data_IF_956905087725
#
_entry.id   IF_956905087725
#
_cell.length_a   1.000
_cell.length_b   1.000
_cell.length_c   1.000
_cell.angle_alpha   90.00
_cell.angle_beta   90.00
_cell.angle_gamma   90.00
#
_symmetry.space_group_name_H-M   'P 1'
#
loop_
_entity.id
_entity.type
_entity.pdbx_description
1 polymer ?
#
# COMPACT_ATOMS: atom_id res chain seq x y z
N UNK A 1 16.03 -5.01 12.46
CA UNK A 1 16.03 -3.89 11.80
C UNK A 1 14.61 -3.64 11.35
N UNK A 2 13.91 -2.08 12.19
CA UNK A 2 13.25 -1.61 12.08
C UNK A 2 12.62 -0.06 11.34
N UNK A 3 11.50 0.32 10.70
CA UNK A 3 10.87 0.76 9.75
C UNK A 3 10.53 2.17 10.66
N UNK A 4 11.22 3.23 10.85
CA UNK A 4 11.29 4.26 12.33
C UNK A 4 10.35 5.28 11.68
N UNK A 5 9.16 5.58 12.43
CA UNK A 5 8.48 7.07 12.25
C UNK A 5 8.35 8.01 13.41
N UNK A 6 8.62 9.02 12.42
CA UNK A 6 8.56 10.25 13.54
C UNK A 6 7.10 11.65 12.72
N UNK A 7 6.71 12.14 13.36
CA UNK A 7 5.93 13.38 13.07
C UNK A 7 6.85 14.02 11.96
N UNK A 8 6.07 14.84 11.31
CA UNK A 8 6.65 15.90 10.50
C UNK A 8 6.85 17.94 10.78
N UNK A 9 7.48 17.62 12.27
CA UNK A 9 7.78 18.25 13.10
C UNK A 9 10.04 18.84 12.72
N UNK A 10 9.95 19.76 12.66
CA UNK A 10 11.03 20.03 13.06
C UNK A 10 11.83 19.65 13.40
N UNK A 11 11.11 18.81 15.25
CA UNK A 11 11.78 18.03 15.54
C UNK A 11 12.14 16.30 15.51
N UNK A 12 11.35 16.06 14.47
CA UNK A 12 10.66 14.79 13.94
C UNK A 12 11.77 14.57 12.54
N UNK A 13 12.07 15.76 12.05
CA UNK A 13 12.85 16.28 10.71
C UNK A 13 14.29 15.76 11.10
N UNK A 14 14.84 16.50 12.76
CA UNK A 14 15.74 16.56 12.95
C UNK A 14 16.32 14.61 13.52
N UNK A 15 15.45 14.56 14.31
CA UNK A 15 15.69 13.11 14.80
C UNK A 15 15.55 11.94 13.58
N UNK A 16 14.74 12.34 12.36
CA UNK A 16 14.95 11.31 10.96
C UNK A 16 16.35 11.31 10.53
N UNK A 17 16.66 12.77 10.33
CA UNK A 17 18.46 13.21 10.13
C UNK A 17 19.10 12.57 10.67
N UNK A 18 18.90 12.51 12.13
CA UNK A 18 20.14 11.76 13.41
C UNK A 18 20.01 10.01 12.77
N UNK A 19 18.99 9.32 12.12
CA UNK A 19 19.44 7.97 11.85
C UNK A 19 20.70 7.99 11.20
N UNK A 20 21.32 6.72 11.64
CA UNK A 20 22.65 6.32 10.99
C UNK A 20 22.11 6.19 9.20
N UNK A 21 23.45 6.02 8.41
CA UNK A 21 23.62 6.37 7.28
C UNK A 21 23.96 4.46 6.70
N UNK A 22 23.36 3.66 6.30
CA UNK A 22 22.12 4.19 5.04
C UNK A 22 20.97 4.37 5.36
N UNK A 23 20.44 5.41 4.94
CA UNK A 23 18.53 5.38 5.29
C UNK A 23 17.93 5.85 3.76
N UNK A 24 16.88 6.13 4.15
CA UNK A 24 15.73 6.52 2.93
C UNK A 24 14.63 7.52 4.08
N UNK A 25 14.64 8.57 3.52
CA UNK A 25 13.66 9.37 4.62
C UNK A 25 12.08 10.09 3.41
N UNK A 26 11.22 9.44 4.07
CA UNK A 26 9.70 9.90 3.04
C UNK A 26 9.04 10.38 4.41
N UNK A 27 8.67 11.47 3.37
CA UNK A 27 7.53 12.40 4.40
C UNK A 27 6.48 11.79 3.12
N UNK A 28 4.75 11.07 4.38
CA UNK A 28 3.75 10.98 3.73
C UNK A 28 3.42 12.19 3.51
N UNK A 29 2.22 12.37 2.84
CA UNK A 29 1.02 13.04 2.07
C UNK A 29 -0.07 13.69 3.69
N UNK A 30 0.28 12.81 5.07
CA UNK A 30 -0.42 13.28 5.82
C UNK A 30 1.06 13.51 7.22
N UNK A 31 2.00 14.20 6.74
CA UNK A 31 2.94 15.08 7.19
C UNK A 31 3.25 14.14 8.82
N UNK A 32 3.48 12.82 8.53
CA UNK A 32 4.71 11.86 8.97
C UNK A 32 5.59 11.59 8.36
N UNK A 33 6.99 11.04 9.02
CA UNK A 33 8.23 10.98 8.20
C UNK A 33 8.46 9.48 8.61
N UNK A 34 8.89 8.58 7.40
CA UNK A 34 9.10 7.17 7.54
C UNK A 34 10.10 6.81 7.27
N UNK A 35 11.52 6.47 8.05
CA UNK A 35 12.83 5.96 8.13
C UNK A 35 12.59 4.41 7.63
N UNK A 36 13.66 4.72 6.56
CA UNK A 36 14.01 3.23 6.00
C UNK A 36 15.54 3.18 6.60
N UNK A 37 15.90 2.14 6.72
CA UNK A 37 17.07 1.51 6.91
C UNK A 37 18.00 0.29 6.30
N UNK A 38 18.82 -0.10 6.21
CA UNK A 38 19.68 -0.94 5.79
C UNK A 38 18.98 -1.94 4.59
N UNK A 39 18.42 -3.07 4.86
CA UNK A 39 17.47 -4.00 3.52
C UNK A 39 16.08 -3.54 3.43
N UNK A 40 15.95 -2.35 4.56
CA UNK A 40 14.33 -1.78 4.28
C UNK A 40 14.53 -0.58 3.40
N UNK A 41 15.63 -0.29 2.73
CA UNK A 41 15.85 0.83 2.12
C UNK A 41 15.51 0.75 0.62
N UNK A 42 14.41 1.00 -0.21
CA UNK A 42 13.57 0.82 -1.67
C UNK A 42 14.60 1.08 -2.55
N UNK A 43 15.14 0.48 -2.99
CA UNK A 43 15.96 0.23 -4.14
C UNK A 43 14.85 1.07 -5.57
N UNK A 44 15.69 2.25 -5.76
CA UNK A 44 14.79 3.06 -6.40
C UNK A 44 14.92 2.22 -7.93
N UNK A 45 16.38 1.85 -8.08
CA UNK A 45 16.89 1.06 -9.67
C UNK A 45 16.28 -0.09 -10.19
N UNK A 46 15.30 -1.03 -9.22
CA UNK A 46 14.38 -2.05 -8.98
C UNK A 46 13.43 -0.96 -10.13
N UNK A 47 13.03 -1.98 -11.75
CA UNK A 47 11.46 -1.85 -12.32
C UNK A 47 10.65 -1.89 -11.52
N UNK A 48 9.58 -1.00 -11.14
CA UNK A 48 8.26 -1.17 -10.57
C UNK A 48 7.93 -2.17 -11.15
N UNK A 49 7.64 -2.58 -12.77
CA UNK A 49 7.21 -3.72 -13.35
C UNK A 49 7.66 -4.72 -13.10
N UNK A 50 9.01 -5.09 -12.18
CA UNK A 50 9.69 -6.34 -11.86
C UNK A 50 9.40 -6.56 -10.10
N UNK A 51 8.64 -5.68 -9.75
CA UNK A 51 8.12 -5.74 -8.30
C UNK A 51 6.64 -6.71 -8.02
N UNK A 52 7.03 -7.61 -7.58
CA UNK A 52 5.73 -8.45 -7.04
C UNK A 52 5.56 -8.51 -5.45
N UNK A 53 4.08 -7.63 -4.95
CA UNK A 53 3.61 -7.81 -3.65
C UNK A 53 2.76 -8.63 -3.83
N UNK A 54 2.37 -9.65 -2.65
CA UNK A 54 1.35 -10.05 -1.77
C UNK A 54 0.59 -9.25 -1.95
N UNK A 55 -0.80 -9.92 -1.18
CA UNK A 55 -1.98 -8.98 -0.53
C UNK A 55 -1.54 -8.06 0.40
N UNK A 56 -0.89 -8.64 1.33
CA UNK A 56 -0.56 -8.39 2.78
C UNK A 56 0.21 -7.21 2.44
N UNK A 57 1.03 -7.51 1.60
CA UNK A 57 2.24 -6.33 1.41
C UNK A 57 1.89 -5.17 0.76
N UNK A 58 0.84 -5.50 -0.69
CA UNK A 58 0.27 -4.16 -1.23
C UNK A 58 -0.80 -3.49 0.00
N UNK A 59 -2.02 -3.97 0.70
CA UNK A 59 -2.35 -3.30 2.11
C UNK A 59 -1.59 -2.52 2.48
N UNK A 60 -0.32 -2.89 2.92
CA UNK A 60 0.67 -2.46 4.12
C UNK A 60 1.02 -1.16 3.41
N UNK A 61 2.02 -1.57 2.30
CA UNK A 61 2.08 -0.72 1.05
C UNK A 61 1.00 1.19 1.18
N UNK A 62 -0.22 0.49 1.02
CA UNK A 62 -1.34 1.29 1.01
C UNK A 62 -1.58 2.28 2.08
N UNK A 63 -1.63 1.29 3.01
CA UNK A 63 -1.15 1.99 5.05
C UNK A 63 -0.14 3.11 5.07
N UNK A 64 0.76 2.62 4.41
CA UNK A 64 1.95 3.87 4.90
C UNK A 64 1.83 5.23 4.00
N UNK A 65 1.71 4.77 2.75
CA UNK A 65 1.47 5.59 1.62
C UNK A 65 0.46 6.86 2.05
N UNK A 66 -0.52 6.15 2.26
CA UNK A 66 -2.09 6.99 2.15
C UNK A 66 -2.67 6.54 3.56
N UNK A 67 -1.86 5.94 4.74
CA UNK A 67 -2.93 6.23 5.58
C UNK A 67 -4.18 5.14 5.70
N UNK A 68 -4.64 5.43 7.06
CA UNK A 68 -5.92 4.49 7.14
C UNK A 68 -7.43 4.88 5.96
N UNK A 69 -7.19 5.96 6.25
CA UNK A 69 -8.64 6.64 5.00
C UNK A 69 -8.47 5.92 3.12
N UNK A 70 -7.25 5.75 2.79
CA UNK A 70 -6.69 5.04 1.67
C UNK A 70 -6.92 3.43 1.48
N UNK A 71 -6.25 2.80 2.51
CA UNK A 71 -6.66 1.58 2.96
C UNK A 71 -7.84 1.02 2.86
N UNK A 72 -8.47 2.15 4.21
CA UNK A 72 -10.38 1.69 4.07
C UNK A 72 -10.81 1.56 2.92
N UNK A 73 -10.67 2.92 2.18
CA UNK A 73 -11.39 2.75 0.47
C UNK A 73 -10.87 1.88 -0.33
N UNK A 74 -9.61 1.51 -0.56
CA UNK A 74 -8.87 0.13 -0.67
C UNK A 74 -9.60 -1.22 -0.35
N UNK A 75 -10.01 -1.79 0.51
CA UNK A 75 -11.10 -2.61 1.29
C UNK A 75 -12.16 -2.48 1.19
N UNK A 76 -12.81 -1.44 0.65
CA UNK A 76 -14.19 -1.19 0.62
C UNK A 76 -14.00 -1.02 -0.71
N UNK A 77 -13.16 -0.84 -1.97
CA UNK A 77 -13.43 -0.96 -3.43
C UNK A 77 -13.64 -2.63 -3.41
N UNK A 78 -12.34 -3.44 -2.95
CA UNK A 78 -12.20 -4.79 -2.84
C UNK A 78 -13.75 -5.68 -2.54
N UNK A 79 -13.75 -5.15 -1.64
CA UNK A 79 -15.31 -5.88 -0.91
C UNK A 79 -16.13 -5.52 -1.94
N UNK A 80 -16.52 -3.99 -2.57
CA UNK A 80 -18.21 -4.08 -3.41
C UNK A 80 -17.44 -4.84 -4.90
N UNK A 81 -16.89 -5.31 -4.91
CA UNK A 81 -15.88 -6.13 -6.42
C UNK A 81 -16.43 -7.38 -6.10
N UNK A 82 -15.97 -8.08 -4.70
CA UNK A 82 -15.77 -9.44 -4.83
C UNK A 82 -17.50 -9.77 -3.69
N UNK A 83 -18.32 -8.29 -2.93
CA UNK A 83 -18.80 -8.70 -1.92
C UNK A 83 -18.55 -9.42 -0.63
N UNK A 84 -19.49 -9.44 0.06
CA UNK A 84 -19.13 -10.24 1.36
C UNK A 84 -20.93 -10.90 1.20
N UNK A 85 -20.15 -12.36 2.10
CA UNK A 85 -21.35 -13.35 2.34
C UNK A 85 -21.34 -13.42 3.82
N UNK A 86 -21.72 -12.81 4.70
CA UNK A 86 -22.25 -11.94 6.24
C UNK A 86 -23.00 -13.67 6.60
N UNK A 87 -23.10 -13.90 7.68
CA UNK A 87 -24.32 -14.63 8.04
C UNK A 87 -25.62 -14.43 8.45
N UNK A 88 -25.35 -13.09 8.59
CA UNK A 88 -26.28 -11.64 8.97
C UNK A 88 -26.84 -11.09 7.87
N UNK A 89 -28.35 -10.88 7.07
CA UNK A 89 -28.54 -10.22 5.80
C UNK A 89 -28.12 -9.45 6.14
N UNK A 90 -28.35 -8.19 6.94
CA UNK A 90 -27.77 -6.83 6.88
C UNK A 90 -26.37 -6.44 6.19
N UNK A 91 -25.60 -7.21 6.65
CA UNK A 91 -23.79 -7.31 6.34
C UNK A 91 -24.18 -8.08 5.12
N UNK A 92 -24.68 -8.23 4.45
CA UNK A 92 -24.37 -9.02 2.95
C UNK A 92 -23.97 -7.61 2.20
N UNK A 93 -22.92 -7.69 1.47
CA UNK A 93 -22.59 -6.75 0.65
C UNK A 93 -22.47 -7.47 -0.97
N UNK A 94 -23.66 -7.37 -1.80
CA UNK A 94 -23.82 -7.94 -3.30
C UNK A 94 -23.07 -7.63 -4.14
N UNK A 95 -22.07 -8.53 -4.62
CA UNK A 95 -20.55 -8.04 -5.53
C UNK A 95 -21.30 -7.61 -6.44
N UNK A 96 -20.71 -6.31 -7.02
CA UNK A 96 -20.69 -5.92 -8.16
C UNK A 96 -19.75 -5.62 -9.39
N UNK A 97 -18.64 -6.45 -8.66
CA UNK A 97 -17.60 -6.65 -10.18
C UNK A 97 -17.88 -7.41 -11.08
N UNK A 98 -17.16 -7.16 -12.39
CA UNK A 98 -17.00 -8.32 -13.42
C UNK A 98 -16.62 -9.92 -12.90
N UNK A 99 -17.32 -11.02 -13.86
CA UNK A 99 -16.46 -12.23 -13.29
C UNK A 99 -15.02 -12.01 -13.16
N UNK A 100 -14.47 -11.76 -14.34
CA UNK A 100 -12.64 -11.65 -14.09
C UNK A 100 -12.50 -11.26 -12.78
N UNK A 101 -13.17 -9.50 -12.45
CA UNK A 101 -12.63 -8.73 -11.44
C UNK A 101 -12.33 -9.82 -9.66
N UNK A 102 -14.05 -10.32 -9.76
CA UNK A 102 -13.78 -11.10 -8.78
C UNK A 102 -13.43 -12.59 -8.45
N UNK A 103 -12.74 -13.26 -9.75
CA UNK A 103 -11.82 -14.01 -9.43
C UNK A 103 -10.19 -13.39 -9.01
N UNK A 104 -10.07 -12.56 -9.63
CA UNK A 104 -8.83 -11.55 -9.21
C UNK A 104 -8.56 -11.56 -7.95
N UNK A 105 -9.64 -10.59 -7.34
CA UNK A 105 -9.78 -10.46 -6.08
C UNK A 105 -9.71 -11.43 -5.11
N UNK A 106 -10.66 -12.49 -5.60
CA UNK A 106 -10.52 -13.69 -4.48
C UNK A 106 -9.28 -14.76 -4.43
N UNK A 107 -8.42 -14.75 -5.61
CA UNK A 107 -7.86 -15.76 -5.98
C UNK A 107 -6.10 -15.58 -6.35
N UNK A 108 -6.32 -14.47 -6.65
CA UNK A 108 -4.87 -13.49 -7.04
C UNK A 108 -4.01 -13.46 -5.34
N UNK A 109 -2.65 -14.30 -5.06
CA UNK A 109 -2.03 -13.54 -4.32
C UNK A 109 -0.56 -12.98 -4.42
N UNK A 110 -1.16 -12.31 -5.66
CA UNK A 110 0.56 -11.99 -6.43
C UNK A 110 0.35 -10.82 -7.70
N UNK A 111 0.23 -9.59 -6.96
CA UNK A 111 -0.01 -8.39 -7.60
C UNK A 111 1.28 -7.16 -8.54
N UNK A 112 1.38 -7.45 -9.65
CA UNK A 112 2.32 -6.37 -10.07
C UNK A 112 1.96 -5.25 -10.49
N UNK A 113 2.53 -3.67 -10.96
CA UNK A 113 1.98 -2.54 -10.85
C UNK A 113 1.55 -2.44 -12.21
N UNK A 114 1.68 -3.13 -13.25
CA UNK A 114 1.18 -3.35 -14.33
C UNK A 114 -0.31 -3.91 -14.58
N UNK A 115 -0.78 -4.62 -13.60
CA UNK A 115 -1.62 -5.24 -13.70
C UNK A 115 -2.98 -3.84 -14.26
N UNK A 116 -4.32 -4.71 -15.20
CA UNK A 116 -5.07 -3.11 -15.01
C UNK A 116 -5.80 -3.00 -13.90
N UNK A 117 -6.00 -4.13 -12.82
CA UNK A 117 -6.88 -4.38 -11.90
C UNK A 117 -6.53 -3.34 -10.58
N UNK A 118 -5.01 -3.08 -10.66
CA UNK A 118 -4.21 -2.88 -9.78
C UNK A 118 -4.52 -0.51 -10.09
N UNK A 119 -4.36 -0.47 -11.42
CA UNK A 119 -4.47 0.59 -11.92
C UNK A 119 -6.38 1.41 -10.93
N UNK A 120 -7.34 -0.42 -11.37
CA UNK A 120 -8.66 0.33 -10.66
C UNK A 120 -8.28 0.53 -8.93
N UNK A 121 -7.76 -0.66 -8.98
CA UNK A 121 -7.80 -0.49 -7.03
C UNK A 121 -7.35 1.04 -6.53
N UNK A 122 -5.97 1.50 -7.43
CA UNK A 122 -5.29 2.81 -7.39
C UNK A 122 -6.64 4.24 -7.09
N UNK A 123 -7.26 3.80 -8.47
CA UNK A 123 -8.42 4.72 -8.69
C UNK A 123 -9.72 4.26 -7.65
N UNK A 124 -9.94 3.23 -6.95
CA UNK A 124 -11.13 3.34 -5.90
C UNK A 124 -10.84 3.80 -4.94
N UNK A 125 -9.55 3.33 -4.06
CA UNK A 125 -8.57 3.88 -3.34
C UNK A 125 -8.71 5.37 -3.24
N UNK A 126 -8.41 5.93 -4.39
CA UNK A 126 -8.51 7.46 -4.81
C UNK A 126 -6.64 7.68 -4.44
N UNK A 127 -5.96 6.87 -4.96
CA UNK A 127 -4.41 7.18 -4.83
C UNK A 127 -4.18 7.80 -6.19
N UNK A 128 -3.02 8.43 -6.03
CA UNK A 128 -2.08 9.33 -7.71
C UNK A 128 -1.32 8.40 -8.13
N UNK A 129 -1.01 8.19 -9.46
CA UNK A 129 -0.13 7.15 -10.19
C UNK A 129 0.96 7.31 -9.07
N UNK A 130 1.71 8.05 -8.99
CA UNK A 130 3.01 8.38 -7.92
C UNK A 130 3.00 8.09 -6.74
N UNK A 131 1.20 7.99 -5.66
CA UNK A 131 1.43 7.36 -4.82
C UNK A 131 1.47 6.03 -4.85
N UNK A 132 0.58 5.38 -6.12
CA UNK A 132 0.35 3.78 -6.11
C UNK A 132 2.13 3.04 -6.16
N UNK A 133 2.85 3.86 -7.18
CA UNK A 133 4.48 3.55 -6.84
C UNK A 133 5.18 3.41 -6.12
N UNK A 134 4.81 4.49 -5.19
CA UNK A 134 5.31 4.45 -3.63
C UNK A 134 5.06 2.84 -3.02
N UNK A 135 3.95 3.08 -3.31
CA UNK A 135 3.04 1.61 -2.36
C UNK A 135 3.67 0.75 -3.05
N UNK A 136 3.92 0.15 -4.04
CA UNK A 136 5.24 -0.63 -4.58
C UNK A 136 6.51 -1.08 -4.13
N UNK A 137 7.09 0.17 -3.62
CA UNK A 137 8.62 0.81 -3.48
C UNK A 137 8.67 -0.12 -2.04
N UNK A 138 7.86 0.36 -1.51
CA UNK A 138 7.64 0.27 0.29
C UNK A 138 6.88 -1.27 0.37
N UNK A 139 5.42 -1.82 -0.03
CA UNK A 139 5.18 -2.93 0.02
C UNK A 139 6.74 -4.22 -0.05
N UNK A 140 7.19 -4.19 -0.80
CA UNK A 140 8.16 -4.98 -1.53
C UNK A 140 9.09 -5.26 0.06
N UNK A 141 9.90 -3.79 1.08
CA UNK A 141 9.88 -3.95 2.14
C UNK A 141 9.88 -4.86 3.16
N UNK A 142 8.19 -4.86 3.27
CA UNK A 142 7.27 -5.60 4.15
C UNK A 142 7.81 -6.48 4.14
N UNK A 143 8.09 -7.28 5.22
CA UNK A 143 8.45 -8.68 5.36
C UNK A 143 7.17 -9.07 6.66
N UNK A 144 5.95 -10.07 6.27
CA UNK A 144 5.69 -10.73 7.40
C UNK A 144 6.59 -10.96 8.83
#
# INVERSE_FOLDING_TARGET
MTIQTFQDTPDGQASAAAVPEPKHIWITPRGKIVVFTGVDIPDPSIPLADITLSKWQLMTGILTVGGQPKLAAADAYIRGIVGVDAKDLADQIAGTGTPAQKVMWSHCDKFTRGMVYINQLRIGSGLSNNEMDDVFRIGVAQVP
#
